data_IF_267572523825
#
_entry.id   IF_267572523825
#
_cell.length_a   1.000
_cell.length_b   1.000
_cell.length_c   1.000
_cell.angle_alpha   90.00
_cell.angle_beta   90.00
_cell.angle_gamma   90.00
#
_symmetry.space_group_name_H-M   'P 1'
#
loop_
_entity.id
_entity.type
_entity.pdbx_description
1 polymer ?
#
# COMPACT_ATOMS: atom_id res chain seq x y z
N UNK A 1 5.69 -1.76 -0.92
CA UNK A 1 5.73 -2.68 -0.07
C UNK A 1 5.29 -1.96 1.36
N UNK A 2 5.30 -1.15 1.51
CA UNK A 2 4.66 -0.23 2.79
C UNK A 2 3.44 0.67 2.27
N UNK A 3 2.77 1.05 2.80
CA UNK A 3 2.01 2.01 2.14
C UNK A 3 2.10 3.35 2.69
N UNK A 4 1.62 4.23 1.67
CA UNK A 4 2.14 5.39 1.21
C UNK A 4 1.30 6.56 0.54
N UNK A 5 0.70 8.00 1.40
CA UNK A 5 0.19 8.83 0.46
C UNK A 5 0.25 10.10 -0.30
N UNK A 6 0.55 10.28 -1.16
CA UNK A 6 1.71 11.42 -2.15
C UNK A 6 0.78 12.30 -2.87
N UNK A 7 1.10 13.05 -3.76
CA UNK A 7 -0.04 13.35 -4.57
C UNK A 7 0.26 12.99 -5.62
N UNK A 8 -0.79 12.82 -6.40
CA UNK A 8 -1.12 12.20 -7.67
C UNK A 8 -0.35 12.39 -8.29
N UNK A 9 0.52 11.66 -9.23
CA UNK A 9 1.48 12.06 -10.58
C UNK A 9 2.66 12.05 -9.85
N UNK A 10 2.99 12.27 -8.54
CA UNK A 10 4.64 12.97 -7.88
C UNK A 10 5.18 11.72 -7.50
N UNK A 11 4.78 10.30 -7.58
CA UNK A 11 5.77 9.11 -7.75
C UNK A 11 7.05 8.90 -8.53
N UNK A 12 7.84 8.20 -8.52
CA UNK A 12 9.03 8.08 -9.55
C UNK A 12 8.05 7.45 -10.58
N UNK A 13 7.03 6.45 -10.40
CA UNK A 13 6.42 6.31 -11.87
C UNK A 13 6.12 7.44 -12.59
N UNK A 14 5.79 8.63 -11.79
CA UNK A 14 5.01 10.16 -12.68
C UNK A 14 3.65 9.44 -13.34
N UNK A 15 3.41 10.29 -14.33
CA UNK A 15 1.86 10.78 -14.28
C UNK A 15 1.18 9.40 -14.95
N UNK A 16 0.08 8.92 -14.30
CA UNK A 16 -0.75 7.51 -14.55
C UNK A 16 -0.79 7.68 -16.11
N UNK A 17 -0.93 6.77 -16.81
CA UNK A 17 -1.56 6.34 -18.11
C UNK A 17 -2.55 6.67 -18.59
N UNK A 18 -3.72 6.17 -17.36
CA UNK A 18 -4.77 6.18 -18.01
C UNK A 18 -5.34 6.41 -16.60
N UNK A 19 -6.67 7.58 -16.55
CA UNK A 19 -7.28 7.84 -15.08
C UNK A 19 -9.23 7.35 -15.87
N UNK A 20 -9.85 6.62 -14.58
CA UNK A 20 -10.83 6.40 -14.97
C UNK A 20 -11.51 6.77 -13.28
N UNK A 21 -12.75 7.45 -13.65
CA UNK A 21 -13.99 8.08 -12.73
C UNK A 21 -14.18 6.15 -11.89
N UNK A 22 -14.14 6.12 -11.03
CA UNK A 22 -14.83 5.20 -10.18
C UNK A 22 -16.31 5.35 -9.65
N UNK A 23 -16.29 6.83 -9.52
CA UNK A 23 -17.62 7.70 -8.78
C UNK A 23 -17.20 7.68 -7.54
N UNK A 24 -18.27 7.85 -6.32
CA UNK A 24 -18.43 9.09 -5.31
C UNK A 24 -18.12 8.04 -3.76
N UNK A 25 -17.64 8.10 -2.59
CA UNK A 25 -18.40 8.11 -1.58
C UNK A 25 -18.73 8.83 -0.68
N UNK A 26 -19.20 8.79 0.61
CA UNK A 26 -19.41 9.09 1.78
C UNK A 26 -18.63 9.58 3.07
N UNK A 27 -17.17 8.51 2.74
CA UNK A 27 -16.69 8.22 3.56
C UNK A 27 -15.30 9.75 3.42
N UNK A 28 -15.29 10.23 4.80
CA UNK A 28 -13.90 10.94 4.90
C UNK A 28 -13.04 11.00 5.15
N UNK A 29 -12.08 11.80 4.09
CA UNK A 29 -10.41 11.27 4.31
C UNK A 29 -10.11 10.69 5.58
N UNK A 30 -10.48 11.10 6.86
CA UNK A 30 -9.34 10.82 7.78
C UNK A 30 -10.27 9.22 8.34
N UNK A 31 -11.45 8.97 7.72
CA UNK A 31 -11.88 7.68 8.28
C UNK A 31 -11.14 6.24 7.22
N UNK A 32 -10.76 6.93 5.66
CA UNK A 32 -10.01 6.39 4.89
C UNK A 32 -8.89 6.15 5.83
N UNK A 33 -8.03 7.11 6.47
CA UNK A 33 -6.78 6.82 7.07
C UNK A 33 -6.65 5.98 8.12
N UNK A 34 -8.01 6.24 8.84
CA UNK A 34 -7.87 5.21 9.84
C UNK A 34 -8.14 3.50 9.38
N UNK A 35 -9.08 3.62 8.50
CA UNK A 35 -9.16 2.40 7.97
C UNK A 35 -7.63 2.02 7.75
N UNK A 36 -7.06 2.25 6.54
CA UNK A 36 -6.07 2.08 6.49
C UNK A 36 -4.65 2.03 7.40
N UNK A 37 -4.84 2.62 8.21
CA UNK A 37 -3.50 2.49 9.29
C UNK A 37 -3.93 0.90 10.54
N UNK A 38 -5.37 0.92 10.55
CA UNK A 38 -6.05 0.18 11.58
C UNK A 38 -5.80 -1.54 10.40
N UNK A 39 -6.37 -1.33 9.40
CA UNK A 39 -7.17 -2.92 9.20
C UNK A 39 -6.22 -3.04 7.58
N UNK A 40 -5.18 -2.55 6.74
CA UNK A 40 -4.91 -2.84 5.88
C UNK A 40 -3.24 -2.70 6.20
N UNK A 41 -2.60 -1.64 6.85
CA UNK A 41 -1.24 -1.49 7.07
C UNK A 41 -0.49 -2.43 7.51
N UNK A 42 -1.00 -3.84 8.06
CA UNK A 42 -0.74 -4.66 8.90
C UNK A 42 -0.57 -5.87 7.80
N UNK A 43 -1.41 -5.68 6.63
CA UNK A 43 -1.41 -6.88 6.04
C UNK A 43 -0.62 -6.53 4.40
N UNK A 44 -0.79 -5.49 4.18
CA UNK A 44 0.30 -4.60 3.39
C UNK A 44 1.66 -4.46 3.60
N UNK A 45 2.50 -5.10 4.10
CA UNK A 45 3.89 -4.86 3.84
C UNK A 45 5.13 -5.09 3.34
N UNK A 46 5.88 -4.82 3.51
CA UNK A 46 7.14 -4.72 2.50
C UNK A 46 7.45 -6.22 2.60
N UNK A 47 7.53 -6.79 3.95
CA UNK A 47 7.75 -8.82 3.37
C UNK A 47 6.70 -9.36 3.40
N UNK A 48 5.58 -8.71 3.29
CA UNK A 48 4.36 -9.72 2.61
C UNK A 48 4.17 -9.20 1.36
N UNK A 49 4.79 -8.09 0.57
CA UNK A 49 4.78 -7.70 -1.02
C UNK A 49 4.89 -8.94 -2.02
N UNK A 50 4.12 -9.26 -2.54
CA UNK A 50 4.46 -10.16 -4.04
C UNK A 50 3.56 -9.46 -5.30
N UNK A 51 4.54 -9.29 -6.35
CA UNK A 51 4.28 -8.69 -7.76
C UNK A 51 3.15 -9.50 -7.93
N UNK A 52 2.63 -10.92 -8.33
CA UNK A 52 1.89 -11.57 -8.22
C UNK A 52 -0.02 -11.49 -7.12
N UNK A 53 0.78 -12.05 -6.61
CA UNK A 53 -0.50 -12.50 -5.28
C UNK A 53 -0.90 -11.65 -4.02
N UNK A 54 -0.06 -10.18 -4.24
CA UNK A 54 -0.26 -9.36 -3.11
C UNK A 54 1.04 -8.04 -3.50
N UNK A 55 0.03 -7.16 -4.04
CA UNK A 55 0.98 -6.28 -4.93
C UNK A 55 -0.40 -4.51 -4.24
N UNK A 56 0.04 -3.50 -5.45
CA UNK A 56 -0.80 -2.19 -5.02
C UNK A 56 -2.56 -2.58 -5.99
N UNK A 57 -2.27 -3.70 -6.32
CA UNK A 57 -3.74 -4.24 -7.21
C UNK A 57 -4.86 -4.90 -6.22
N UNK A 58 -3.90 -5.68 -5.23
CA UNK A 58 -4.99 -6.69 -4.32
C UNK A 58 -5.22 -5.08 -2.87
N UNK A 59 -4.78 -4.48 -3.04
CA UNK A 59 -4.60 -2.83 -1.87
C UNK A 59 -5.64 -2.31 -2.66
N UNK A 60 -6.01 -2.02 -4.00
CA UNK A 60 -6.67 -0.87 -4.08
C UNK A 60 -8.07 -2.00 -4.61
N UNK A 61 -8.23 -2.90 -4.00
CA UNK A 61 -9.63 -3.77 -4.56
C UNK A 61 -10.15 -3.94 -2.89
N UNK A 62 -9.21 -4.04 -2.16
CA UNK A 62 -10.04 -3.84 -0.65
C UNK A 62 -10.43 -2.48 -0.19
N UNK A 63 -9.61 -1.26 -0.71
CA UNK A 63 -9.83 0.02 -0.42
C UNK A 63 -10.98 0.43 -0.91
N UNK A 64 -11.08 0.35 -2.11
CA UNK A 64 -12.57 0.04 -3.21
C UNK A 64 -13.36 -0.67 -2.69
N UNK A 65 -13.52 -1.62 -2.41
CA UNK A 65 -14.51 -2.52 -1.63
C UNK A 65 -15.03 -1.46 -0.18
N UNK A 66 -14.29 -1.04 0.72
CA UNK A 66 -14.51 -0.05 1.74
C UNK A 66 -15.01 1.05 1.66
N UNK A 67 -14.62 1.87 0.44
CA UNK A 67 -15.04 2.96 0.25
C UNK A 67 -16.58 2.78 -0.78
N UNK A 68 -16.59 1.94 -1.30
CA UNK A 68 -17.91 1.85 -2.50
C UNK A 68 -18.79 0.74 -2.29
N UNK A 69 -18.37 -0.25 -1.60
CA UNK A 69 -18.39 -1.68 -1.68
C UNK A 69 -18.54 -2.28 -3.19
N UNK A 70 -17.75 -1.95 -3.88
CA UNK A 70 -17.55 -2.11 -5.39
C UNK A 70 -15.76 -2.92 -5.51
N UNK A 71 -16.29 -3.40 -6.95
CA UNK A 71 -14.89 -3.96 -7.04
C UNK A 71 -13.67 -2.97 -8.01
N UNK A 72 -12.54 -3.07 -8.13
CA UNK A 72 -11.95 -1.93 -9.07
C UNK A 72 -12.00 -2.91 -10.77
N UNK A 73 -12.16 -2.35 -11.73
CA UNK A 73 -11.90 -2.98 -12.91
C UNK A 73 -10.87 -4.26 -13.21
N UNK A 74 -11.73 -5.50 -13.70
CA UNK A 74 -11.24 -6.58 -13.54
C UNK A 74 -9.31 -6.71 -14.28
N UNK A 75 -9.71 -5.69 -15.51
CA UNK A 75 -8.50 -6.11 -16.40
C UNK A 75 -7.03 -5.69 -15.23
N UNK A 76 -7.61 -4.70 -14.53
CA UNK A 76 -6.81 -3.97 -13.06
C UNK A 76 -6.48 -5.40 -12.21
N UNK A 77 -7.22 -5.82 -11.73
CA UNK A 77 -6.97 -6.92 -10.58
C UNK A 77 -6.68 -7.99 -11.13
N UNK A 78 -6.70 -8.79 -12.67
CA UNK A 78 -6.18 -9.64 -13.14
C UNK A 78 -4.82 -9.26 -13.91
N UNK A 79 -4.71 -8.46 -13.91
CA UNK A 79 -3.27 -8.16 -14.41
C UNK A 79 -2.38 -9.06 -14.09
N UNK A 80 -1.76 -9.89 -12.80
CA UNK A 80 -0.82 -10.23 -12.56
C UNK A 80 -1.18 -11.92 -13.22
N UNK A 81 -2.58 -12.26 -13.60
CA UNK A 81 -2.95 -14.00 -14.01
C UNK A 81 -2.31 -13.63 -15.85
N UNK A 82 -2.32 -12.82 -16.58
CA UNK A 82 -1.92 -12.48 -17.74
C UNK A 82 -1.00 -12.20 -17.93
N UNK A 83 -0.16 -11.76 -17.13
CA UNK A 83 1.43 -12.15 -16.67
C UNK A 83 1.59 -13.12 -16.51
N UNK A 84 1.27 -14.04 -15.62
CA UNK A 84 1.52 -15.40 -15.13
C UNK A 84 1.36 -16.38 -16.54
N UNK A 85 0.59 -16.31 -17.53
CA UNK A 85 0.80 -16.66 -18.27
C UNK A 85 1.90 -16.92 -19.35
N UNK A 86 2.87 -15.94 -18.78
CA UNK A 86 4.36 -16.06 -19.42
C UNK A 86 5.32 -17.07 -18.85
N UNK A 87 5.96 -17.75 -19.22
CA UNK A 87 7.10 -18.04 -18.40
C UNK A 87 8.24 -17.05 -18.11
N UNK A 88 8.72 -15.95 -18.87
CA UNK A 88 9.49 -14.99 -18.00
C UNK A 88 9.29 -14.35 -17.01
N UNK A 89 8.01 -13.54 -16.70
CA UNK A 89 7.77 -12.90 -15.56
C UNK A 89 8.06 -13.61 -14.35
N UNK A 90 7.41 -15.23 -14.20
CA UNK A 90 7.51 -15.99 -13.22
C UNK A 90 9.27 -16.19 -12.49
N UNK A 91 10.08 -16.76 -13.53
CA UNK A 91 11.34 -16.53 -13.60
C UNK A 91 12.37 -15.11 -13.07
N UNK A 92 11.50 -13.69 -13.27
CA UNK A 92 12.01 -12.54 -12.75
C UNK A 92 10.87 -12.06 -11.19
N UNK A 93 10.53 -12.89 -10.91
CA UNK A 93 9.34 -12.78 -9.63
C UNK A 93 10.21 -12.01 -8.22
N UNK A 94 11.04 -12.43 -8.15
CA UNK A 94 12.41 -12.08 -7.41
C UNK A 94 12.71 -10.90 -6.97
N UNK A 95 13.14 -10.69 -8.88
CA UNK A 95 13.39 -9.42 -8.94
C UNK A 95 12.51 -7.98 -8.95
N UNK A 96 11.55 -8.40 -9.58
CA UNK A 96 10.19 -7.44 -9.62
C UNK A 96 9.64 -7.62 -7.55
N UNK A 97 9.84 -8.71 -6.94
CA UNK A 97 9.50 -8.10 -5.69
C UNK A 97 10.23 -7.33 -5.22
N UNK A 98 11.44 -7.29 -5.39
CA UNK A 98 12.41 -6.27 -4.49
C UNK A 98 12.41 -5.11 -5.25
N UNK A 99 12.35 -5.22 -6.46
CA UNK A 99 12.20 -3.72 -7.15
C UNK A 99 11.00 -2.94 -6.84
N UNK A 100 9.69 -3.61 -6.96
CA UNK A 100 8.82 -2.86 -6.62
C UNK A 100 7.85 -2.99 -5.13
N UNK A 101 8.11 -4.08 -4.31
CA UNK A 101 8.10 -3.94 -3.08
C UNK A 101 9.11 -3.10 -2.49
N UNK A 102 10.30 -2.26 -3.03
CA UNK A 102 11.35 -1.72 -2.25
C UNK A 102 10.57 -0.23 -2.37
N UNK A 103 10.00 0.43 -3.34
CA UNK A 103 9.85 1.89 -3.55
C UNK A 103 9.34 2.42 -1.95
N UNK A 104 9.74 3.40 -1.65
CA UNK A 104 9.36 4.26 -0.93
C UNK A 104 9.49 5.89 -1.37
N UNK A 105 7.92 6.73 -1.15
CA UNK A 105 8.54 8.11 -1.53
C UNK A 105 8.60 8.83 -0.46
N UNK A 106 9.57 10.10 -0.16
CA UNK A 106 9.96 10.78 0.65
C UNK A 106 9.14 11.76 1.09
N UNK A 107 8.02 11.95 0.36
CA UNK A 107 6.92 12.72 -0.11
C UNK A 107 5.53 12.20 0.29
N UNK A 108 5.10 12.07 1.84
CA UNK A 108 3.77 11.40 1.83
C UNK A 108 3.76 11.07 3.32
N UNK A 109 2.17 10.79 4.03
CA UNK A 109 2.47 9.92 5.01
C UNK A 109 2.36 8.84 4.69
N UNK A 110 3.02 8.07 5.66
CA UNK A 110 3.19 6.82 5.80
C UNK A 110 2.23 5.47 6.62
N UNK A 111 2.06 4.19 6.92
CA UNK A 111 1.89 3.88 7.85
C UNK A 111 2.71 2.85 8.65
N UNK A 112 3.71 2.68 8.04
CA UNK A 112 5.11 2.04 8.72
C UNK A 112 5.89 2.84 9.54
N UNK A 113 4.94 3.96 10.39
CA UNK A 113 5.79 4.97 11.11
C UNK A 113 7.17 5.76 10.81
N UNK A 114 8.26 5.08 9.52
CA UNK A 114 9.38 5.30 8.81
C UNK A 114 10.50 4.54 10.25
N UNK A 115 11.60 4.60 9.28
CA UNK A 115 12.75 4.13 10.22
C UNK A 115 12.80 4.86 11.48
N UNK A 116 13.04 5.89 11.47
CA UNK A 116 12.36 6.73 13.07
C UNK A 116 11.76 6.35 14.26
N UNK A 117 10.93 5.99 13.81
CA UNK A 117 9.88 5.41 14.83
C UNK A 117 9.90 4.03 15.21
N UNK A 118 10.03 2.84 14.26
CA UNK A 118 11.01 1.48 14.01
C UNK A 118 12.04 1.44 15.52
N UNK A 119 12.89 2.40 15.03
CA UNK A 119 14.39 2.48 16.11
C UNK A 119 13.80 2.91 17.44
N UNK A 120 13.12 3.75 17.45
CA UNK A 120 12.46 4.27 18.91
C UNK A 120 11.87 3.08 19.39
N UNK A 121 10.92 1.91 18.70
CA UNK A 121 10.33 0.96 19.40
C UNK A 121 11.64 -0.19 20.14
N UNK A 122 12.37 0.07 18.91
CA UNK A 122 13.59 -1.21 19.38
C UNK A 122 14.33 -0.85 20.57
N UNK A 123 13.98 0.31 21.15
CA UNK A 123 15.05 0.53 22.55
C UNK A 123 13.84 0.53 23.56
N UNK A 124 12.45 -0.06 23.29
CA UNK A 124 11.42 0.27 24.05
C UNK A 124 11.68 -1.37 24.92
N UNK A 125 11.83 -1.48 26.52
CA UNK A 125 11.87 -2.70 27.07
C UNK A 125 10.89 -3.39 27.51
N UNK A 126 10.55 -4.47 27.73
CA UNK A 126 9.16 -4.98 28.35
C UNK A 126 8.87 -3.98 29.06
N UNK A 127 7.65 -4.26 29.49
CA UNK A 127 7.11 -3.22 30.93
C UNK A 127 7.09 -2.12 30.97
N UNK A 128 7.92 -1.12 29.75
CA UNK A 128 8.33 0.33 29.61
C UNK A 128 6.81 0.95 29.77
N UNK A 129 6.21 2.17 30.40
CA UNK A 129 5.14 2.87 30.15
C UNK A 129 5.50 3.53 28.64
N UNK A 130 4.87 3.65 28.01
CA UNK A 130 5.19 4.65 26.52
C UNK A 130 3.68 5.57 26.63
N UNK A 131 3.97 6.53 26.45
CA UNK A 131 2.73 7.95 26.48
C UNK A 131 2.66 8.18 24.95
N UNK A 132 1.47 7.89 24.66
CA UNK A 132 0.98 8.06 23.06
C UNK A 132 0.15 9.71 23.30
N UNK A 133 1.43 10.58 23.04
CA UNK A 133 0.75 12.02 22.21
C UNK A 133 0.08 12.02 20.62
N UNK A 134 -1.07 12.15 20.86
CA UNK A 134 -1.66 12.66 19.38
C UNK A 134 -1.06 14.12 19.14
N UNK A 135 -0.86 14.74 18.26
CA UNK A 135 -0.18 15.76 18.14
C UNK A 135 -1.72 16.06 16.85
N UNK A 136 -1.87 16.97 17.39
CA UNK A 136 -3.34 17.73 16.71
C UNK A 136 -3.13 18.46 15.35
#
# INVERSE_FOLDING_TARGET
>A
GSLFESRPGSTPFGEPLERRPMGYTYKLREEVWDHVKRHLASEFTREKYDVLTHNCNHFSEKLSMFLRNDHIPDEVLYQPDMVMSKPLPRLLRPMLNRWLGGFASEEGRATDGGEALRKMWEGVLPGALVQFCKEE
#
